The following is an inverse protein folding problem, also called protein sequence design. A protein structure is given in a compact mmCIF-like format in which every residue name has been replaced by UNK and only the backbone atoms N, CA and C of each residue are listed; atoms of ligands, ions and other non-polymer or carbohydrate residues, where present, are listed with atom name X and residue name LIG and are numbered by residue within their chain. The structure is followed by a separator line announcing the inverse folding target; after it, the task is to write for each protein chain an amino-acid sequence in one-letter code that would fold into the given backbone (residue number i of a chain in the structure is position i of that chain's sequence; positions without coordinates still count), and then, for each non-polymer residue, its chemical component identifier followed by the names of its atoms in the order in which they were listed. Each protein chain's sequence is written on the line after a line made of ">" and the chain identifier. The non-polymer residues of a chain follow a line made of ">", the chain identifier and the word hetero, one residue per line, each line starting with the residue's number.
data_IF_161482606976
#
_entry.id   IF_161482606976
#
_cell.length_a   1.000
_cell.length_b   1.000
_cell.length_c   1.000
_cell.angle_alpha   90.00
_cell.angle_beta   90.00
_cell.angle_gamma   90.00
#
_symmetry.space_group_name_H-M   'P 1'
#
loop_
_entity.id
_entity.type
_entity.pdbx_description
1 polymer ?
#
# COMPACT_ATOMS: atom_id res chain seq x y z
N UNK A 1 3.78 2.28 -7.49
CA UNK A 1 3.63 2.31 -8.51
C UNK A 1 2.66 2.05 -9.74
N UNK A 2 2.63 2.41 -10.75
CA UNK A 2 1.49 1.74 -11.43
C UNK A 2 2.42 0.89 -13.17
N UNK A 3 2.21 -0.09 -13.42
CA UNK A 3 2.54 -0.50 -14.76
C UNK A 3 1.40 -0.97 -15.89
N UNK A 4 1.64 -0.93 -16.87
CA UNK A 4 1.10 -1.50 -17.68
C UNK A 4 1.35 -2.60 -18.48
N UNK A 5 0.57 -4.15 -18.00
CA UNK A 5 1.23 -5.62 -18.40
C UNK A 5 -0.21 -5.67 -19.32
N UNK A 6 0.11 -6.21 -20.35
CA UNK A 6 -0.67 -6.67 -21.11
C UNK A 6 -2.17 -6.01 -21.22
N UNK A 7 -2.28 -5.00 -21.28
CA UNK A 7 -2.81 -3.86 -21.72
C UNK A 7 -4.25 -3.30 -20.42
N UNK A 8 -3.44 -4.15 -19.33
CA UNK A 8 -4.09 -3.98 -18.02
C UNK A 8 -3.12 -2.96 -17.39
N UNK A 9 -4.02 -2.02 -16.22
CA UNK A 9 -3.25 -1.52 -15.36
C UNK A 9 -2.80 -2.39 -13.86
N UNK A 10 -1.50 -2.39 -12.95
CA UNK A 10 -0.99 -3.42 -12.02
C UNK A 10 -0.64 -2.26 -11.52
N UNK A 11 -1.05 -2.38 -10.17
CA UNK A 11 -0.72 -1.39 -9.00
C UNK A 11 0.27 -2.52 -8.47
N UNK A 12 1.83 -2.21 -8.20
CA UNK A 12 3.01 -2.95 -7.64
C UNK A 12 4.08 -1.78 -6.42
N UNK A 13 4.20 -2.68 -5.82
CA UNK A 13 5.39 -2.25 -4.77
C UNK A 13 6.43 -1.51 -5.15
N UNK A 14 7.31 -0.36 -5.14
CA UNK A 14 8.46 0.47 -5.44
C UNK A 14 10.05 -0.93 -4.93
N UNK A 15 9.47 -0.86 -3.70
CA UNK A 15 11.08 -1.63 -2.89
C UNK A 15 10.52 -3.27 -2.86
N UNK A 16 9.62 -3.76 -3.36
CA UNK A 16 9.33 -5.51 -3.23
C UNK A 16 9.00 -5.49 -4.44
N UNK A 17 8.37 -5.30 -5.92
CA UNK A 17 7.91 -5.30 -6.55
C UNK A 17 6.62 -5.95 -6.64
N UNK A 18 6.05 -6.49 -5.42
CA UNK A 18 4.90 -6.87 -5.05
C UNK A 18 3.83 -6.47 -6.03
N UNK A 19 2.95 -7.52 -6.39
CA UNK A 19 1.43 -6.64 -7.26
C UNK A 19 0.43 -6.34 -6.05
N UNK A 20 -0.13 -5.27 -5.89
CA UNK A 20 -1.07 -5.06 -5.40
C UNK A 20 -2.68 -5.06 -5.66
N UNK A 21 -2.26 -5.53 -7.03
CA UNK A 21 -3.76 -5.90 -7.67
C UNK A 21 -3.77 -4.91 -9.04
N UNK A 22 -4.82 -5.78 -9.99
CA UNK A 22 -4.36 -5.26 -11.35
C UNK A 22 -6.02 -5.01 -11.78
N UNK A 23 -5.73 -3.40 -12.54
CA UNK A 23 -7.45 -3.06 -13.17
C UNK A 23 -7.27 -2.51 -14.34
N UNK A 24 -8.35 -2.63 -14.52
CA UNK A 24 -9.22 -1.90 -15.99
C UNK A 24 -8.40 -0.59 -16.80
N UNK A 25 -8.53 0.23 -15.36
CA UNK A 25 -8.66 1.99 -16.18
C UNK A 25 -7.46 2.61 -15.36
N UNK A 26 -6.56 2.99 -15.82
CA UNK A 26 -5.67 3.95 -15.03
C UNK A 26 -6.19 4.90 -13.80
N UNK A 27 -7.76 5.03 -14.00
CA UNK A 27 -8.25 5.69 -12.32
C UNK A 27 -8.55 4.44 -11.45
N UNK A 28 -9.01 3.47 -11.68
CA UNK A 28 -8.90 2.37 -10.62
C UNK A 28 -7.60 2.11 -10.27
N UNK A 29 -6.53 1.96 -10.74
CA UNK A 29 -5.00 2.00 -10.30
C UNK A 29 -4.98 2.93 -9.59
N UNK A 30 -5.02 4.28 -10.08
CA UNK A 30 -4.81 5.30 -9.15
C UNK A 30 -5.58 5.52 -7.94
N UNK A 31 -6.83 5.06 -7.87
CA UNK A 31 -7.68 5.25 -6.52
C UNK A 31 -7.06 3.78 -5.94
N UNK A 32 -6.61 2.84 -6.15
CA UNK A 32 -6.17 2.29 -5.36
C UNK A 32 -4.20 2.31 -4.74
N UNK A 33 -3.75 3.07 -5.70
CA UNK A 33 -1.98 3.55 -5.21
C UNK A 33 -2.21 4.80 -4.00
N UNK A 34 -3.46 5.35 -4.03
CA UNK A 34 -3.73 6.19 -3.10
C UNK A 34 -4.10 5.37 -1.82
N UNK A 35 -4.87 5.01 -1.43
CA UNK A 35 -5.14 3.74 -0.33
C UNK A 35 -3.93 3.26 0.19
N UNK A 36 -2.98 2.38 -0.93
CA UNK A 36 -1.87 1.76 -0.04
C UNK A 36 -0.92 2.74 0.18
N UNK A 37 -0.64 4.25 -0.61
CA UNK A 37 0.26 5.34 0.14
C UNK A 37 -0.39 5.77 2.15
N UNK A 38 -2.18 5.71 1.80
CA UNK A 38 -2.33 5.92 3.28
C UNK A 38 -2.45 5.03 4.34
N UNK A 39 -2.43 3.73 3.96
CA UNK A 39 -1.90 2.65 4.66
C UNK A 39 0.04 2.86 5.25
N UNK A 40 0.91 2.79 4.07
CA UNK A 40 2.15 2.89 3.96
C UNK A 40 2.59 4.27 5.41
N UNK A 41 1.60 5.42 4.96
CA UNK A 41 1.65 6.25 6.10
C UNK A 41 0.86 6.04 7.56
N UNK A 42 0.01 5.92 7.27
CA UNK A 42 -0.68 5.47 8.77
C UNK A 42 0.09 4.55 9.80
N UNK A 43 1.03 3.11 9.39
CA UNK A 43 1.67 2.56 9.92
C UNK A 43 2.74 3.03 10.32
N UNK A 44 3.18 4.41 10.03
CA UNK A 44 4.19 4.77 10.43
C UNK A 44 3.92 5.69 11.56
N UNK A 45 2.74 6.08 11.75
CA UNK A 45 2.46 7.14 12.86
C UNK A 45 3.16 6.78 14.32
N UNK A 46 3.86 7.55 14.77
CA UNK A 46 4.06 7.90 15.96
C UNK A 46 3.27 6.89 17.37
N UNK A 47 2.10 7.33 17.56
CA UNK A 47 0.68 6.75 18.03
C UNK A 47 0.54 5.36 17.83
N UNK A 48 0.99 4.92 16.53
CA UNK A 48 0.51 3.73 16.27
C UNK A 48 1.95 2.96 16.19
N UNK A 49 3.30 3.29 16.24
CA UNK A 49 4.18 2.52 16.78
C UNK A 49 4.03 2.36 18.59
N UNK A 50 4.06 3.39 18.96
CA UNK A 50 3.66 3.38 20.55
C UNK A 50 2.92 2.42 21.16
N UNK A 51 1.49 2.32 19.85
CA UNK A 51 0.45 1.05 20.76
C UNK A 51 1.10 -0.10 20.44
N UNK A 52 1.14 -0.58 19.49
CA UNK A 52 2.35 -1.57 18.69
C UNK A 52 3.26 -1.82 19.64
N UNK A 53 4.21 -1.34 20.45
CA UNK A 53 4.85 -1.52 21.65
C UNK A 53 4.58 -1.62 22.76
N UNK A 54 3.52 -1.04 23.22
CA UNK A 54 3.33 -1.49 24.41
C UNK A 54 2.17 -2.65 24.53
N UNK A 55 1.42 -3.07 23.15
CA UNK A 55 0.67 -4.43 23.32
C UNK A 55 1.92 -5.63 23.07
N UNK A 56 2.94 -5.47 22.78
CA UNK A 56 3.88 -6.51 22.45
C UNK A 56 4.52 -6.44 24.05
N UNK A 57 5.01 -5.67 24.69
CA UNK A 57 5.01 -5.86 26.17
C UNK A 57 3.75 -5.58 27.33
N UNK A 58 2.57 -6.13 26.95
CA UNK A 58 1.63 -6.90 27.73
C UNK A 58 1.46 -8.02 27.34
N UNK A 59 2.24 -9.04 27.12
CA UNK A 59 2.64 -10.08 26.61
C UNK A 59 3.42 -11.00 27.59
#
# INVERSE_FOLDING_TARGET
>A
MIKKVKGKYVVVSESTGRSFGTYRTLAEAKKRLRQVEFFKHLGKSPRMKKALRKKSLLK
#
